data_IF_442380653932
#
_entry.id   IF_442380653932
#
_cell.length_a   1.000
_cell.length_b   1.000
_cell.length_c   1.000
_cell.angle_alpha   90.00
_cell.angle_beta   90.00
_cell.angle_gamma   90.00
#
_symmetry.space_group_name_H-M   'P 1'
#
loop_
_entity.id
_entity.type
_entity.pdbx_description
1 polymer ?
#
# COMPACT_ATOMS: atom_id res chain seq x y z
N UNK A 1 -9.15 7.20 -8.88
CA UNK A 1 -10.58 6.32 -8.52
C UNK A 1 -10.22 6.24 -7.32
N UNK A 2 -10.78 6.44 -5.87
CA UNK A 2 -10.06 6.57 -4.92
C UNK A 2 -11.16 5.58 -3.66
N UNK A 3 -10.53 4.96 -2.87
CA UNK A 3 -11.08 3.80 -1.83
C UNK A 3 -11.95 3.02 -1.61
N UNK A 4 -13.15 3.57 -3.03
CA UNK A 4 -14.36 2.34 -2.81
C UNK A 4 -14.33 0.86 -4.14
N UNK A 5 -12.81 0.80 -4.34
CA UNK A 5 -12.50 -0.69 -4.90
C UNK A 5 -11.83 -1.43 -3.79
N UNK A 6 -11.86 -0.79 -2.83
CA UNK A 6 -10.88 -1.65 -1.94
C UNK A 6 -12.31 -2.66 -1.06
N UNK A 7 -12.64 -3.87 -1.45
CA UNK A 7 -13.72 -4.31 0.23
C UNK A 7 -12.33 -5.08 1.35
N UNK A 8 -13.08 -4.33 2.13
CA UNK A 8 -12.83 -4.65 3.41
C UNK A 8 -11.74 -3.96 3.87
N UNK A 9 -10.69 -4.60 4.75
CA UNK A 9 -9.13 -4.52 5.37
C UNK A 9 -9.55 -2.75 6.01
N UNK A 10 -10.68 -2.31 6.80
CA UNK A 10 -10.40 -1.18 7.66
C UNK A 10 -9.76 -0.76 8.93
N UNK A 11 -8.85 -2.00 9.48
CA UNK A 11 -7.58 -2.10 10.52
C UNK A 11 -6.58 -1.48 9.42
N UNK A 12 -5.95 -2.01 8.39
CA UNK A 12 -4.96 -2.13 8.01
C UNK A 12 -5.36 -0.20 7.34
N UNK A 13 -6.00 0.01 6.19
CA UNK A 13 -6.82 1.37 5.90
C UNK A 13 -6.50 2.31 7.24
N UNK A 14 -6.55 2.05 8.40
CA UNK A 14 -6.84 3.15 9.25
C UNK A 14 -5.37 3.68 9.90
N UNK A 15 -4.65 2.23 9.45
CA UNK A 15 -3.22 2.68 9.95
C UNK A 15 -2.63 3.28 8.68
N UNK A 16 -2.77 3.44 7.66
CA UNK A 16 -2.17 3.92 6.77
C UNK A 16 -2.34 5.28 6.33
N UNK A 17 -4.10 5.96 6.84
CA UNK A 17 -4.72 7.30 7.27
C UNK A 17 -3.78 7.78 8.12
N UNK A 18 -3.48 7.22 9.27
CA UNK A 18 -2.86 7.45 10.32
C UNK A 18 -1.26 8.08 10.10
N UNK A 19 -0.55 6.98 9.50
CA UNK A 19 0.24 7.25 8.90
C UNK A 19 0.95 8.54 7.89
N UNK A 20 -0.10 8.43 6.97
CA UNK A 20 -0.30 9.73 6.45
C UNK A 20 -0.66 11.28 6.37
N UNK A 21 -1.28 10.98 7.60
CA UNK A 21 -1.65 12.19 8.49
C UNK A 21 -0.42 12.76 9.12
N UNK A 22 0.54 11.91 9.53
CA UNK A 22 2.04 12.07 10.52
C UNK A 22 2.57 13.10 9.38
N UNK A 23 3.57 14.13 10.13
CA UNK A 23 4.11 15.24 9.64
C UNK A 23 5.79 14.63 9.56
N UNK A 24 5.80 13.45 9.82
CA UNK A 24 6.93 13.00 9.83
C UNK A 24 7.73 11.68 9.03
N UNK A 25 8.73 11.14 8.46
CA UNK A 25 8.98 10.38 7.82
C UNK A 25 8.95 8.79 8.35
N UNK A 26 7.62 8.09 8.39
CA UNK A 26 7.33 7.18 8.67
C UNK A 26 7.61 5.41 7.63
N UNK A 27 8.11 4.66 8.43
CA UNK A 27 8.55 3.62 7.55
C UNK A 27 7.36 2.17 7.47
N UNK A 28 6.53 1.91 6.85
CA UNK A 28 5.79 1.17 6.93
C UNK A 28 6.18 -0.47 5.92
N UNK A 29 6.53 -1.93 6.82
CA UNK A 29 6.50 -2.90 5.84
C UNK A 29 4.95 -3.59 5.92
N UNK A 30 4.78 -3.86 4.55
CA UNK A 30 3.32 -4.66 4.99
C UNK A 30 3.77 -6.44 4.26
N UNK A 31 3.60 -7.44 5.30
CA UNK A 31 4.16 -8.65 5.09
C UNK A 31 2.75 -9.68 4.93
N UNK A 32 2.81 -11.01 4.64
CA UNK A 32 2.16 -12.05 5.17
C UNK A 32 2.12 -12.91 3.56
N UNK A 33 0.24 -14.05 3.37
CA UNK A 33 0.93 -14.99 2.59
C UNK A 33 0.79 -14.34 1.13
N UNK A 34 1.36 -14.90 -0.08
CA UNK A 34 1.28 -14.58 -1.41
C UNK A 34 -0.21 -14.23 -1.72
N UNK A 35 -0.45 -13.59 -3.24
CA UNK A 35 -1.89 -13.26 -3.50
C UNK A 35 -3.18 -13.10 -2.68
N UNK A 36 -2.80 -12.77 -1.73
CA UNK A 36 -3.74 -11.70 -1.03
C UNK A 36 -3.79 -10.48 -1.35
N UNK A 37 -3.13 -9.98 -2.09
CA UNK A 37 -3.29 -8.27 -3.02
C UNK A 37 -2.80 -7.56 -2.01
N UNK A 38 -1.56 -7.83 -1.65
CA UNK A 38 -0.85 -6.46 -0.73
C UNK A 38 -0.52 -5.66 -1.59
N UNK A 39 0.19 -5.62 -2.44
CA UNK A 39 0.71 -4.81 -3.56
C UNK A 39 -0.64 -3.88 -4.27
N UNK A 40 -1.41 -4.47 -4.08
CA UNK A 40 -3.02 -3.95 -4.69
C UNK A 40 -3.39 -2.98 -3.39
N UNK A 41 -3.52 -3.51 -2.53
CA UNK A 41 -3.75 -2.32 -0.79
C UNK A 41 -2.94 -1.16 -1.51
N UNK A 42 -2.16 -1.74 -1.17
CA UNK A 42 -1.39 -0.50 -1.31
C UNK A 42 -1.18 0.54 -2.78
N UNK A 43 -1.36 0.50 -3.63
CA UNK A 43 -1.06 0.91 -4.75
C UNK A 43 -2.87 1.66 -4.85
N UNK A 44 -3.56 0.84 -4.57
CA UNK A 44 -4.95 1.67 -5.05
C UNK A 44 -5.22 2.59 -3.47
N UNK A 45 -4.47 2.00 -2.19
CA UNK A 45 -4.91 3.22 -1.14
C UNK A 45 -3.98 4.57 -1.44
N UNK A 46 -2.85 4.72 -1.72
CA UNK A 46 -2.07 5.81 -2.37
C UNK A 46 -1.66 5.84 -3.55
N UNK A 47 -2.42 5.75 -4.17
CA UNK A 47 -2.43 5.59 -5.89
C UNK A 47 -2.38 7.15 -6.40
N UNK A 48 -2.38 7.84 -5.73
CA UNK A 48 -2.59 9.41 -6.23
C UNK A 48 -1.48 10.48 -5.33
N UNK A 49 -1.06 9.47 -4.50
CA UNK A 49 0.07 9.92 -3.70
C UNK A 49 1.86 9.11 -3.63
N UNK A 50 1.45 8.33 -4.58
CA UNK A 50 3.23 7.11 -5.23
C UNK A 50 3.87 8.49 -5.94
N UNK A 51 4.91 8.67 -5.76
CA UNK A 51 5.72 9.65 -6.36
C UNK A 51 6.70 8.45 -6.98
N UNK A 52 7.02 7.44 -6.11
CA UNK A 52 8.08 6.51 -6.74
C UNK A 52 7.55 4.94 -6.28
N UNK A 53 7.10 4.17 -7.47
CA UNK A 53 6.57 3.00 -7.11
C UNK A 53 7.92 1.75 -7.92
N UNK A 54 8.71 0.87 -7.18
CA UNK A 54 9.59 0.03 -7.96
C UNK A 54 9.28 -1.07 -7.97
N UNK A 55 8.69 -2.10 -8.78
CA UNK A 55 7.94 -3.51 -8.35
C UNK A 55 9.75 -4.14 -8.53
N UNK A 56 9.06 -4.64 -8.08
CA UNK A 56 10.59 -6.14 -7.47
C UNK A 56 11.13 -7.06 -8.79
N UNK A 57 12.38 -6.30 -9.90
CA UNK A 57 12.64 -7.04 -10.89
C UNK A 57 13.03 -8.51 -10.50
N UNK A 58 12.83 -9.61 -11.07
CA UNK A 58 13.01 -10.93 -11.00
C UNK A 58 14.47 -10.64 -12.29
N UNK A 59 15.55 -10.71 -11.72
CA UNK A 59 16.97 -11.35 -12.68
C UNK A 59 16.46 -12.12 -13.68
N UNK A 60 15.57 -12.16 -15.28
CA UNK A 60 15.72 -13.37 -15.93
C UNK A 60 17.22 -13.88 -16.11
N UNK A 61 17.42 -15.56 -15.54
CA UNK A 61 18.63 -16.13 -16.05
C UNK A 61 18.76 -16.33 -17.35
#
# INVERSE_FOLDING_TARGET
>A
MGKSNIAGRHDEIAIFDKILASTEAEFIAVYGRCRVGKTFLVKEFFDELICFCSPGYTKQA
#
